data_IF_311062632847
#
_entry.id   IF_311062632847
#
_cell.length_a   1.000
_cell.length_b   1.000
_cell.length_c   1.000
_cell.angle_alpha   90.00
_cell.angle_beta   90.00
_cell.angle_gamma   90.00
#
_symmetry.space_group_name_H-M   'P 1'
#
loop_
_entity.id
_entity.type
_entity.pdbx_description
1 polymer ?
#
# COMPACT_ATOMS: atom_id res chain seq x y z
N UNK A 1 6.23 -19.63 -8.46
CA UNK A 1 7.14 -18.85 -9.19
C UNK A 1 6.32 -17.03 -9.06
N UNK A 2 6.40 -15.85 -8.19
CA UNK A 2 5.50 -14.72 -8.13
C UNK A 2 6.12 -13.82 -9.04
N UNK A 3 5.63 -13.18 -9.94
CA UNK A 3 5.89 -12.57 -10.82
C UNK A 3 5.51 -10.91 -10.13
N UNK A 4 6.82 -10.42 -10.61
CA UNK A 4 6.73 -8.91 -9.92
C UNK A 4 5.59 -7.87 -10.10
N UNK A 5 5.00 -7.22 -8.71
CA UNK A 5 3.78 -6.04 -8.85
C UNK A 5 4.07 -5.53 -10.25
N UNK A 6 2.82 -4.75 -10.84
CA UNK A 6 2.67 -3.99 -12.21
C UNK A 6 2.25 -3.24 -11.51
N UNK A 7 1.44 -2.71 -10.35
CA UNK A 7 0.50 -1.92 -9.84
C UNK A 7 1.03 -2.16 -8.05
N UNK A 8 -0.16 -0.67 -7.54
CA UNK A 8 0.39 -0.89 -6.05
C UNK A 8 -0.96 -1.51 -5.72
N UNK A 9 -2.10 -1.83 -6.37
CA UNK A 9 -3.22 -3.14 -5.93
C UNK A 9 -2.73 -4.11 -5.81
N UNK A 10 -1.44 -4.49 -7.34
CA UNK A 10 -1.09 -5.84 -6.70
C UNK A 10 -0.17 -6.03 -5.88
N UNK A 11 0.64 -5.01 -5.74
CA UNK A 11 1.93 -5.15 -4.38
C UNK A 11 1.22 -4.89 -3.15
N UNK A 12 -0.19 -4.40 -2.76
CA UNK A 12 -0.34 -4.94 -1.46
C UNK A 12 -1.14 -5.46 -1.51
N UNK A 13 -1.99 -6.35 -2.37
CA UNK A 13 -2.10 -7.99 -2.23
C UNK A 13 -0.87 -8.75 -1.91
N UNK A 14 0.32 -8.71 -2.50
CA UNK A 14 1.15 -9.44 -2.58
C UNK A 14 1.42 -9.21 -0.92
N UNK A 15 1.74 -8.45 -0.50
CA UNK A 15 1.84 -8.07 1.22
C UNK A 15 1.14 -8.50 1.85
N UNK A 16 -0.28 -8.50 1.93
CA UNK A 16 -1.46 -8.88 2.60
C UNK A 16 -1.32 -11.17 2.58
N UNK A 17 -0.71 -11.44 1.99
CA UNK A 17 -0.63 -12.39 1.21
C UNK A 17 0.77 -13.06 2.30
N UNK A 18 2.01 -12.42 2.25
CA UNK A 18 3.05 -12.40 3.00
C UNK A 18 2.59 -12.27 4.59
N UNK A 19 1.68 -10.94 4.87
CA UNK A 19 1.21 -10.97 5.94
C UNK A 19 0.69 -12.46 7.08
N UNK A 20 -0.59 -13.18 6.13
CA UNK A 20 -0.95 -14.41 6.37
C UNK A 20 0.06 -15.77 6.11
N UNK A 21 0.77 -15.62 5.59
CA UNK A 21 2.24 -16.45 5.61
C UNK A 21 2.24 -16.69 6.49
N UNK A 22 2.85 -15.63 7.16
CA UNK A 22 3.48 -15.50 8.24
C UNK A 22 3.10 -15.57 9.94
N UNK A 23 1.62 -15.05 9.68
CA UNK A 23 0.54 -15.14 10.53
C UNK A 23 0.25 -16.93 11.35
N UNK A 24 0.41 -17.98 9.89
CA UNK A 24 0.01 -19.38 10.24
C UNK A 24 1.55 -19.94 10.90
N UNK A 25 2.77 -19.40 10.52
CA UNK A 25 4.03 -20.09 11.20
C UNK A 25 4.09 -19.93 12.70
N UNK A 26 3.17 -19.43 12.98
CA UNK A 26 3.52 -19.10 14.46
C UNK A 26 4.56 -18.74 15.50
N UNK A 27 5.48 -18.20 14.82
CA UNK A 27 6.84 -18.00 15.41
C UNK A 27 6.91 -16.12 15.07
N UNK A 28 6.47 -16.19 16.80
CA UNK A 28 6.99 -14.05 16.86
C UNK A 28 6.06 -13.59 16.24
N UNK A 29 6.09 -12.39 16.18
CA UNK A 29 5.72 -11.26 15.41
C UNK A 29 7.03 -10.63 14.92
N UNK A 30 6.22 -10.03 13.69
CA UNK A 30 7.40 -9.70 12.74
C UNK A 30 6.59 -8.05 12.36
N UNK A 31 8.01 -7.01 12.05
CA UNK A 31 7.62 -5.73 11.87
C UNK A 31 7.70 -5.63 10.63
N UNK A 32 6.97 -4.63 9.93
CA UNK A 32 6.27 -4.11 8.53
C UNK A 32 7.10 -2.61 8.54
N UNK A 33 8.34 -2.23 8.70
CA UNK A 33 8.81 -0.78 7.86
C UNK A 33 8.34 -0.29 7.01
N UNK A 34 8.54 0.87 7.27
CA UNK A 34 8.95 1.59 5.76
C UNK A 34 7.46 1.22 4.31
N UNK A 35 7.05 0.90 5.02
CA UNK A 35 5.99 0.20 3.84
C UNK A 35 5.53 1.23 2.58
N UNK A 36 5.83 2.53 2.97
CA UNK A 36 5.48 3.81 1.85
C UNK A 36 6.79 3.40 0.58
N UNK A 37 8.11 3.18 1.45
CA UNK A 37 9.08 3.09 0.53
C UNK A 37 8.82 1.96 -0.49
N UNK A 38 8.31 0.64 0.29
CA UNK A 38 7.78 -0.36 -0.46
C UNK A 38 7.00 -0.26 -1.98
N UNK A 39 6.14 0.08 -1.09
CA UNK A 39 4.55 0.22 -2.26
C UNK A 39 5.09 1.54 -2.95
N UNK A 40 5.60 2.57 -2.99
CA UNK A 40 5.83 3.46 -3.78
C UNK A 40 6.36 3.47 -4.92
N UNK A 41 7.34 2.76 -5.46
CA UNK A 41 7.56 2.70 -7.14
C UNK A 41 6.54 2.24 -7.68
N UNK A 42 5.59 1.02 -7.15
CA UNK A 42 4.46 0.39 -7.39
C UNK A 42 3.13 1.70 -7.78
N UNK A 43 3.33 2.40 -6.72
CA UNK A 43 2.50 3.14 -6.81
C UNK A 43 2.86 4.32 -8.41
N UNK A 44 4.06 4.79 -8.64
CA UNK A 44 4.98 4.92 -9.52
C UNK A 44 4.58 4.64 -11.14
N UNK A 45 4.30 2.94 -10.91
CA UNK A 45 3.87 2.49 -11.88
C UNK A 45 2.53 2.72 -12.65
N UNK A 46 1.88 2.81 -11.10
CA UNK A 46 0.31 3.41 -12.00
C UNK A 46 0.24 4.69 -12.40
N UNK A 47 0.97 5.74 -11.86
CA UNK A 47 0.94 6.46 -12.06
C UNK A 47 1.46 7.20 -14.05
N UNK A 48 2.53 5.93 -14.18
CA UNK A 48 3.22 6.39 -15.62
C UNK A 48 2.04 5.28 -16.31
N UNK A 49 1.55 4.64 -16.43
CA UNK A 49 0.76 3.46 -16.75
C UNK A 49 -0.50 4.93 -17.46
N UNK A 50 -1.16 5.40 -16.35
CA UNK A 50 -1.63 6.86 -16.51
C UNK A 50 -1.88 7.73 -17.12
N UNK A 51 -0.44 7.99 -17.23
CA UNK A 51 -0.16 9.20 -17.76
C UNK A 51 0.03 8.70 -19.45
N UNK A 52 0.47 7.41 -19.39
CA UNK A 52 0.40 7.14 -20.99
C UNK A 52 -0.88 6.97 -21.50
N UNK A 53 -1.74 6.61 -20.83
CA UNK A 53 -3.09 6.77 -21.67
C UNK A 53 -3.42 8.20 -21.51
N UNK A 54 -3.49 9.27 -20.63
CA UNK A 54 -3.23 10.42 -20.76
C UNK A 54 -2.58 11.32 -22.11
N UNK A 55 -2.14 10.65 -22.77
CA UNK A 55 -1.20 11.21 -24.11
C UNK A 55 -2.12 10.80 -24.98
N UNK A 56 -3.00 9.90 -24.97
CA UNK A 56 -3.87 9.31 -25.70
C UNK A 56 -5.59 9.98 -25.70
N UNK A 57 -5.54 10.55 -25.15
CA UNK A 57 -7.17 11.04 -24.48
C UNK A 57 -7.19 12.17 -23.87
N UNK A 58 -6.29 12.96 -23.12
CA UNK A 58 -6.28 14.03 -22.47
C UNK A 58 -5.40 15.14 -23.40
N UNK A 59 -6.14 16.55 -22.92
CA UNK A 59 -5.34 17.56 -23.82
C UNK A 59 -3.71 17.59 -23.04
N UNK A 60 -2.64 18.41 -23.16
CA UNK A 60 -1.60 18.00 -22.99
C UNK A 60 -1.44 18.36 -21.43
N UNK A 61 -2.29 19.85 -21.50
CA UNK A 61 -2.04 20.66 -20.50
C UNK A 61 -2.46 20.09 -19.15
N UNK A 62 -3.99 19.24 -19.41
CA UNK A 62 -3.84 18.40 -18.11
C UNK A 62 -3.42 16.83 -18.33
N UNK A 63 -2.40 16.29 -18.96
CA UNK A 63 -2.19 15.09 -18.45
C UNK A 63 -1.35 14.62 -17.21
N UNK A 64 -0.80 15.66 -16.83
CA UNK A 64 -0.15 15.15 -15.70
C UNK A 64 -0.96 15.18 -14.15
N UNK A 65 -1.92 16.61 -14.48
CA UNK A 65 -2.92 16.38 -13.19
C UNK A 65 -3.93 15.05 -13.33
N UNK A 66 -4.23 14.50 -14.40
CA UNK A 66 -5.35 13.82 -14.88
C UNK A 66 -4.44 12.51 -14.41
N UNK A 67 -2.93 12.13 -14.33
CA UNK A 67 -1.92 10.63 -14.17
C UNK A 67 -2.52 10.83 -12.43
N UNK A 68 -1.97 11.66 -12.11
CA UNK A 68 -2.10 12.10 -10.51
C UNK A 68 -3.12 12.12 -9.70
N UNK A 69 -3.76 12.30 -10.02
CA UNK A 69 -5.15 12.02 -9.70
C UNK A 69 -5.74 10.89 -9.59
N UNK A 70 -5.57 9.90 -10.92
CA UNK A 70 -5.79 8.79 -10.81
C UNK A 70 -4.67 7.93 -9.42
N UNK A 71 -3.88 8.54 -10.07
CA UNK A 71 -2.86 7.50 -9.13
C UNK A 71 -3.31 7.47 -7.68
N UNK A 72 -3.48 9.30 -6.96
CA UNK A 72 -4.10 9.42 -5.67
C UNK A 72 -5.26 8.33 -5.35
N UNK A 73 -6.49 7.72 -6.10
CA UNK A 73 -7.24 7.24 -5.84
C UNK A 73 -6.97 5.92 -6.38
N UNK A 74 -5.71 5.15 -6.34
CA UNK A 74 -5.43 4.03 -6.73
C UNK A 74 -4.63 3.79 -5.58
N UNK A 75 -3.86 5.04 -5.28
CA UNK A 75 -3.30 4.49 -3.44
C UNK A 75 -4.16 4.38 -2.65
N UNK A 76 -4.55 5.25 -2.55
CA UNK A 76 -6.21 5.47 -1.07
C UNK A 76 -7.00 3.79 -1.61
N UNK A 77 -7.45 3.32 -2.40
CA UNK A 77 -8.14 2.33 -2.70
C UNK A 77 -7.40 0.99 -2.11
N UNK A 78 -5.58 1.15 -2.43
CA UNK A 78 -4.82 -0.23 -2.32
C UNK A 78 -4.84 -0.10 -0.81
N UNK A 79 -4.87 1.36 -0.06
CA UNK A 79 -4.03 0.96 1.74
C UNK A 79 -5.50 1.32 1.90
N UNK A 80 -6.89 0.98 1.72
CA UNK A 80 -8.02 0.46 2.24
C UNK A 80 -8.04 -0.74 2.37
N UNK A 81 -8.00 -1.52 0.80
CA UNK A 81 -7.64 -2.85 1.31
C UNK A 81 -6.81 -3.34 2.01
N UNK A 82 -5.27 -2.95 1.71
CA UNK A 82 -4.27 -3.21 3.24
C UNK A 82 -5.13 -3.36 4.46
N UNK A 83 -5.63 -2.18 4.38
CA UNK A 83 -5.96 -2.13 6.05
C UNK A 83 -7.28 -3.19 6.29
N UNK A 84 -8.06 -3.42 5.21
CA UNK A 84 -9.36 -4.22 5.36
C UNK A 84 -8.57 -5.93 5.63
N UNK A 85 -7.77 -6.16 5.18
CA UNK A 85 -6.81 -7.22 4.95
C UNK A 85 -6.14 -7.30 6.74
N UNK A 86 -5.85 -6.70 7.11
CA UNK A 86 -4.66 -6.46 8.27
C UNK A 86 -6.37 -7.13 9.18
N UNK A 87 -6.89 -5.90 9.28
CA UNK A 87 -8.12 -6.11 10.04
C UNK A 87 -8.64 -7.50 10.56
N UNK A 88 -8.86 -7.93 8.70
CA UNK A 88 -9.63 -9.55 9.07
C UNK A 88 -8.04 -10.07 9.65
N UNK A 89 -7.10 -10.50 9.81
CA UNK A 89 -6.27 -11.32 10.01
C UNK A 89 -6.55 -11.10 11.40
N UNK A 90 -6.12 -9.69 12.09
CA UNK A 90 -6.58 -9.53 13.45
C UNK A 90 -7.70 -10.13 14.10
N UNK A 91 -8.64 -9.84 13.57
CA UNK A 91 -9.98 -10.54 14.07
C UNK A 91 -9.98 -11.96 14.04
N UNK A 92 -9.63 -12.38 12.86
CA UNK A 92 -9.75 -13.96 12.75
C UNK A 92 -8.96 -14.76 13.37
N UNK A 93 -7.89 -14.57 13.59
CA UNK A 93 -6.85 -15.29 15.21
C UNK A 93 -6.56 -14.69 15.98
N UNK A 94 -7.20 -14.03 16.39
CA UNK A 94 -7.60 -13.30 18.01
C UNK A 94 -5.86 -12.27 18.22
N UNK A 95 -4.94 -12.81 17.40
CA UNK A 95 -3.54 -11.65 17.41
C UNK A 95 -3.01 -11.44 16.12
N UNK A 96 -2.76 -10.54 15.90
CA UNK A 96 -1.66 -9.92 15.02
C UNK A 96 -0.51 -10.70 15.22
N UNK A 97 0.07 -11.40 13.83
CA UNK A 97 1.47 -11.75 13.55
C UNK A 97 2.09 -10.66 13.67
N UNK A 98 1.80 -9.34 13.88
CA UNK A 98 2.32 -8.24 13.32
C UNK A 98 3.12 -7.47 14.81
N UNK A 99 4.39 -7.10 15.21
CA UNK A 99 4.75 -6.58 16.46
C UNK A 99 4.59 -4.64 16.27
N UNK A 100 4.44 -4.38 15.14
CA UNK A 100 4.44 -3.17 14.84
C UNK A 100 4.17 -3.00 12.90
N UNK A 101 3.39 -1.67 12.63
CA UNK A 101 3.75 -1.43 11.00
C UNK A 101 4.12 0.02 10.97
N UNK A 102 5.08 0.45 10.11
CA UNK A 102 5.63 2.05 9.76
C UNK A 102 5.74 1.95 8.81
N UNK A 103 6.32 3.56 8.41
CA UNK A 103 6.35 4.15 7.43
C UNK A 103 7.61 4.79 7.57
N UNK A 104 8.43 5.03 6.62
CA UNK A 104 9.55 5.92 6.69
C UNK A 104 9.78 7.44 6.09
N UNK A 105 10.35 8.31 5.93
CA UNK A 105 10.44 9.90 5.79
C UNK A 105 9.22 10.63 5.12
N UNK A 106 8.97 9.93 4.31
CA UNK A 106 8.06 10.33 3.18
C UNK A 106 8.46 11.13 1.83
N UNK A 107 10.16 10.71 1.33
CA UNK A 107 10.97 11.65 0.64
C UNK A 107 10.19 12.11 -0.69
N UNK A 108 9.22 11.19 -1.21
CA UNK A 108 8.97 11.57 -2.60
C UNK A 108 7.23 12.39 -2.50
N UNK A 109 6.20 12.87 -3.46
CA UNK A 109 5.11 12.19 -3.46
C UNK A 109 4.15 11.18 -3.07
N UNK A 110 4.84 10.34 -3.58
CA UNK A 110 4.30 8.89 -4.11
C UNK A 110 3.80 8.37 -2.43
N UNK A 111 5.61 8.07 -1.38
CA UNK A 111 5.45 8.03 -0.28
C UNK A 111 4.73 9.01 0.79
N UNK A 112 4.50 10.35 0.34
CA UNK A 112 3.88 10.95 0.97
C UNK A 112 2.18 10.76 0.99
N UNK A 113 1.95 10.71 0.10
CA UNK A 113 0.59 9.92 -0.29
C UNK A 113 -0.18 8.76 0.32
N UNK A 114 0.94 7.79 0.23
CA UNK A 114 0.35 6.51 1.12
C UNK A 114 0.67 7.05 2.24
N UNK A 115 1.83 7.62 3.22
CA UNK A 115 1.27 8.16 4.47
C UNK A 115 -0.06 8.86 4.90
N UNK A 116 -0.66 9.31 3.71
CA UNK A 116 -1.87 9.83 4.23
C UNK A 116 -3.09 9.44 5.25
N UNK A 117 -3.85 9.31 5.91
CA UNK A 117 -4.51 8.45 6.47
C UNK A 117 -4.68 7.45 6.78
N UNK A 118 -3.36 7.47 8.22
CA UNK A 118 -2.42 6.50 9.05
C UNK A 118 -2.90 6.47 9.71
N UNK A 119 -4.52 7.06 10.70
CA UNK A 119 -4.80 6.41 11.76
C UNK A 119 -5.05 5.47 12.06
N UNK A 120 -5.46 4.28 11.12
CA UNK A 120 -5.75 2.96 11.04
C UNK A 120 -4.16 2.49 11.81
N UNK A 121 -3.10 2.68 11.23
CA UNK A 121 -2.23 2.48 11.48
C UNK A 121 -1.31 2.35 13.09
N UNK A 122 -1.72 3.80 13.65
CA UNK A 122 -1.72 4.36 15.29
C UNK A 122 -2.85 3.19 15.86
N UNK A 123 -3.76 2.77 15.23
CA UNK A 123 -4.39 2.06 16.31
C UNK A 123 -4.23 0.61 16.37
N UNK A 124 -3.29 -0.34 15.10
CA UNK A 124 -3.42 -0.93 15.22
C UNK A 124 -1.58 -1.26 16.05
N UNK A 125 -1.03 -0.17 16.25
CA UNK A 125 0.19 -0.57 17.06
C UNK A 125 -0.44 -0.45 18.72
N UNK A 126 -1.43 0.86 18.90
CA UNK A 126 -1.82 0.74 20.09
C UNK A 126 -2.33 -0.56 20.72
N UNK A 127 -3.15 -1.46 19.99
CA UNK A 127 -3.83 -2.72 20.46
C UNK A 127 -2.69 -3.56 20.38
N UNK A 128 -1.83 -3.51 20.02
CA UNK A 128 -0.78 -5.18 20.06
C UNK A 128 0.47 -4.39 21.43
#
# INVERSE_FOLDING_TARGET
EVESPKSIQTATAQISQIIANVASSQYGGCSADRIDEVLAPYAEKNYEKHLKDAREWVVPEKQEEFAWEKTKKDIYDAMQSLEYEINTLFTSNGQTPFTSLGFGLGTNRFEREIQKDQSWIEKFNNIS
#
